data_IF_007744829913
#
_entry.id   IF_007744829913
#
_cell.length_a   1.000
_cell.length_b   1.000
_cell.length_c   1.000
_cell.angle_alpha   90.00
_cell.angle_beta   90.00
_cell.angle_gamma   90.00
#
_symmetry.space_group_name_H-M   'P 1'
#
loop_
_entity.id
_entity.type
_entity.pdbx_description
1 polymer ?
#
# COMPACT_ATOMS: atom_id res chain seq x y z
N UNK A 1 15.54 -23.54 -2.93
CA UNK A 1 15.83 -22.90 -4.09
C UNK A 1 16.84 -21.25 -3.73
N UNK A 2 17.13 -20.40 -4.57
CA UNK A 2 18.21 -19.52 -3.80
C UNK A 2 17.15 -18.56 -3.81
N UNK A 3 17.67 -17.62 -2.94
CA UNK A 3 16.88 -16.33 -2.18
C UNK A 3 16.28 -15.48 -3.68
N UNK A 4 16.98 -15.56 -4.71
CA UNK A 4 16.84 -14.23 -5.83
C UNK A 4 15.66 -15.13 -6.61
N UNK A 5 15.96 -16.40 -6.97
CA UNK A 5 14.57 -17.13 -7.58
C UNK A 5 13.21 -17.41 -6.69
N UNK A 6 13.51 -17.11 -5.01
CA UNK A 6 12.49 -16.56 -4.45
C UNK A 6 11.92 -15.48 -4.56
N UNK A 7 12.92 -14.28 -4.61
CA UNK A 7 12.09 -13.52 -4.70
C UNK A 7 11.13 -13.45 -6.31
N UNK A 8 11.56 -13.83 -7.57
CA UNK A 8 11.02 -13.81 -8.60
C UNK A 8 10.21 -14.03 -8.60
N UNK A 9 9.65 -15.61 -7.74
CA UNK A 9 8.38 -16.06 -8.07
C UNK A 9 7.59 -15.75 -7.09
N UNK A 10 7.85 -14.77 -5.82
CA UNK A 10 6.67 -13.64 -5.34
C UNK A 10 6.63 -12.55 -5.91
N UNK A 11 7.34 -12.12 -6.89
CA UNK A 11 7.35 -11.08 -7.79
C UNK A 11 6.53 -11.33 -8.67
N UNK A 12 6.79 -12.24 -9.52
CA UNK A 12 5.63 -12.72 -10.78
C UNK A 12 3.91 -13.17 -9.97
N UNK A 13 4.14 -13.85 -9.00
CA UNK A 13 2.92 -14.31 -8.57
C UNK A 13 1.82 -13.30 -7.71
N UNK A 14 2.31 -12.55 -6.85
CA UNK A 14 2.03 -10.91 -6.81
C UNK A 14 1.17 -10.37 -7.66
N UNK A 15 2.38 -9.55 -8.84
CA UNK A 15 1.71 -8.81 -9.56
C UNK A 15 0.56 -9.83 -10.62
N UNK A 16 0.82 -10.97 -10.52
CA UNK A 16 -0.04 -11.91 -11.63
C UNK A 16 -1.24 -11.79 -10.76
N UNK A 17 -1.91 -12.13 -9.07
CA UNK A 17 -3.12 -12.61 -8.92
C UNK A 17 -3.37 -11.38 -8.12
N UNK A 18 -2.57 -10.03 -8.03
CA UNK A 18 -3.19 -8.91 -7.47
C UNK A 18 -3.45 -8.18 -8.93
N UNK A 19 -3.08 -8.01 -10.11
CA UNK A 19 -3.39 -7.85 -11.09
C UNK A 19 -4.92 -8.47 -11.82
N UNK A 20 -5.10 -9.26 -11.63
CA UNK A 20 -6.25 -10.18 -11.74
C UNK A 20 -7.26 -9.62 -10.86
N UNK A 21 -6.59 -9.46 -9.40
CA UNK A 21 -7.63 -8.93 -8.89
C UNK A 21 -8.44 -8.01 -9.03
N UNK A 22 -7.38 -7.10 -9.35
CA UNK A 22 -7.47 -5.34 -9.86
C UNK A 22 -8.90 -5.65 -11.05
N UNK A 23 -8.17 -5.89 -12.22
CA UNK A 23 -9.01 -5.76 -13.00
C UNK A 23 -10.46 -6.64 -13.15
N UNK A 24 -10.19 -7.55 -11.95
CA UNK A 24 -12.13 -8.01 -11.46
C UNK A 24 -12.80 -6.72 -11.00
N UNK A 25 -12.15 -6.15 -10.29
CA UNK A 25 -12.76 -5.33 -9.56
C UNK A 25 -12.89 -4.01 -10.14
N UNK A 26 -12.28 -3.27 -11.74
CA UNK A 26 -12.11 -2.82 -12.23
C UNK A 26 -13.53 -3.38 -13.62
N UNK A 27 -13.60 -4.26 -14.00
CA UNK A 27 -14.16 -4.84 -15.17
C UNK A 27 -15.83 -5.46 -14.27
N UNK A 28 -15.90 -5.09 -13.22
CA UNK A 28 -17.53 -5.31 -12.02
C UNK A 28 -17.69 -4.19 -11.32
N UNK A 29 -17.00 -3.02 -12.19
CA UNK A 29 -17.80 -1.32 -12.26
C UNK A 29 -17.11 -0.60 -11.02
N UNK A 30 -15.69 -1.32 -10.80
CA UNK A 30 -14.69 -0.10 -9.79
C UNK A 30 -14.85 -0.28 -8.29
N UNK A 31 -14.09 0.56 -7.58
CA UNK A 31 -13.59 0.82 -6.41
C UNK A 31 -14.81 1.24 -5.60
N UNK A 32 -15.81 1.62 -6.81
CA UNK A 32 -17.17 2.49 -6.41
C UNK A 32 -18.41 1.28 -5.58
N UNK A 33 -18.45 0.63 -6.33
CA UNK A 33 -19.28 -0.83 -6.67
C UNK A 33 -18.47 -1.65 -5.26
N UNK A 34 -17.26 -1.89 -4.54
CA UNK A 34 -17.07 -2.49 -3.85
C UNK A 34 -16.42 -1.77 -2.78
N UNK A 35 -17.00 -2.14 -1.89
CA UNK A 35 -16.91 -1.58 -0.08
C UNK A 35 -15.24 -1.32 0.51
N UNK A 36 -14.71 -1.08 0.91
CA UNK A 36 -12.90 -0.51 1.33
C UNK A 36 -12.52 -2.26 1.84
N UNK A 37 -13.52 -3.11 2.35
CA UNK A 37 -12.87 -4.82 2.63
C UNK A 37 -12.39 -5.85 1.31
N UNK A 38 -12.91 -5.10 0.01
CA UNK A 38 -12.13 -5.51 -1.22
C UNK A 38 -10.70 -5.12 -1.09
N UNK A 39 -10.45 -3.70 -0.73
CA UNK A 39 -9.18 -3.46 -1.04
C UNK A 39 -8.34 -3.59 -0.15
N UNK A 40 -8.57 -3.61 1.85
CA UNK A 40 -7.80 -4.49 2.24
C UNK A 40 -7.61 -6.14 1.89
N UNK A 41 -8.85 -6.79 1.28
CA UNK A 41 -8.02 -8.12 0.63
C UNK A 41 -6.96 -7.96 -0.27
N UNK A 42 -7.24 -7.05 -1.19
CA UNK A 42 -6.25 -6.84 -2.00
C UNK A 42 -4.49 -6.49 -1.38
N UNK A 43 -4.62 -5.55 -0.13
CA UNK A 43 -3.61 -5.77 0.48
C UNK A 43 -2.90 -6.65 1.10
N UNK A 44 -4.01 -7.25 1.34
CA UNK A 44 -3.43 -8.96 2.13
C UNK A 44 -2.62 -9.77 1.29
N UNK A 45 -2.95 -9.36 0.11
CA UNK A 45 -2.58 -10.62 -1.48
C UNK A 45 -1.07 -11.06 -0.61
N UNK A 46 -0.18 -9.85 -0.69
CA UNK A 46 1.23 -9.73 -0.58
C UNK A 46 1.55 -10.76 0.82
N UNK A 47 1.43 -10.40 1.54
CA UNK A 47 1.00 -11.39 2.91
C UNK A 47 0.99 -12.15 3.21
N UNK A 48 -0.48 -12.79 2.31
CA UNK A 48 -1.05 -14.15 2.30
C UNK A 48 0.07 -14.89 1.33
N UNK A 49 0.59 -14.62 0.17
CA UNK A 49 1.61 -14.82 -0.62
C UNK A 49 2.97 -15.22 0.29
N UNK A 50 3.45 -14.20 1.07
CA UNK A 50 4.52 -14.03 1.51
C UNK A 50 4.29 -15.73 2.68
N UNK A 51 3.30 -15.96 3.50
CA UNK A 51 3.17 -16.88 4.02
C UNK A 51 3.04 -18.22 3.20
N UNK A 52 2.29 -18.30 2.21
CA UNK A 52 2.03 -19.55 1.46
C UNK A 52 3.31 -19.77 0.79
N UNK A 53 4.33 -18.91 0.10
CA UNK A 53 5.63 -19.36 -0.15
C UNK A 53 6.61 -19.52 0.91
N UNK A 54 6.51 -19.12 1.93
CA UNK A 54 7.32 -20.05 2.86
C UNK A 54 6.94 -21.18 3.41
N UNK A 55 5.85 -21.52 3.61
CA UNK A 55 5.27 -23.11 3.64
C UNK A 55 5.39 -23.79 2.64
N UNK A 56 5.27 -23.40 1.09
CA UNK A 56 5.74 -24.17 -0.03
C UNK A 56 6.94 -24.29 0.27
N UNK A 57 7.91 -23.35 0.41
CA UNK A 57 9.63 -23.43 0.05
C UNK A 57 10.53 -24.07 0.96
N UNK A 58 9.82 -23.86 2.48
CA UNK A 58 10.32 -24.39 3.93
C UNK A 58 11.45 -23.25 4.37
N UNK A 59 11.22 -22.14 3.85
CA UNK A 59 11.94 -21.36 4.04
C UNK A 59 12.40 -20.67 4.95
N UNK A 60 11.62 -21.16 6.17
CA UNK A 60 12.10 -20.60 7.68
C UNK A 60 11.35 -19.51 7.90
N UNK A 61 11.47 -18.29 9.04
CA UNK A 61 11.03 -17.19 9.30
C UNK A 61 12.34 -16.85 10.26
N UNK A 62 13.69 -16.84 10.35
CA UNK A 62 14.72 -16.26 10.72
C UNK A 62 14.97 -15.06 10.00
N UNK A 63 14.85 -14.67 8.74
CA UNK A 63 15.08 -13.26 7.83
C UNK A 63 13.83 -12.44 8.26
N UNK A 64 12.78 -12.90 8.62
CA UNK A 64 11.65 -12.15 9.39
C UNK A 64 12.37 -11.07 10.38
N UNK A 65 12.07 -10.00 9.99
CA UNK A 65 12.53 -8.45 11.29
C UNK A 65 11.52 -8.04 11.91
N UNK A 66 10.87 -8.95 12.77
CA UNK A 66 10.04 -8.61 13.56
C UNK A 66 10.72 -8.65 15.00
N UNK A 67 11.36 -7.54 15.35
CA UNK A 67 11.95 -7.32 16.33
C UNK A 67 11.46 -5.63 17.09
N UNK A 68 11.55 -5.81 18.17
CA UNK A 68 11.11 -4.48 18.76
C UNK A 68 12.64 -3.60 18.42
N UNK A 69 12.26 -2.51 18.05
CA UNK A 69 13.32 -1.60 17.54
C UNK A 69 13.60 -0.94 18.94
N UNK A 70 14.93 0.44 18.65
CA UNK A 70 14.88 1.47 19.71
C UNK A 70 13.95 2.45 19.19
N UNK A 71 13.37 2.87 20.37
CA UNK A 71 12.13 3.91 20.76
C UNK A 71 12.43 4.94 19.63
N UNK A 72 13.48 5.36 19.41
CA UNK A 72 13.61 6.97 18.16
C UNK A 72 13.03 6.58 16.71
N UNK A 73 12.87 4.90 16.42
CA UNK A 73 12.69 4.44 15.08
C UNK A 73 11.18 4.75 15.38
N UNK A 74 10.08 4.57 16.24
CA UNK A 74 8.87 4.85 16.27
C UNK A 74 8.62 6.46 16.64
N UNK A 75 9.60 6.99 17.17
CA UNK A 75 8.99 8.81 16.86
C UNK A 75 9.33 8.92 15.41
N UNK A 76 10.14 8.68 14.65
CA UNK A 76 10.78 9.16 13.53
C UNK A 76 9.21 8.42 12.24
N UNK A 77 8.83 7.20 12.48
CA UNK A 77 8.12 6.48 11.93
C UNK A 77 6.39 7.70 11.93
N UNK A 78 6.43 8.08 13.07
CA UNK A 78 5.43 8.85 13.45
C UNK A 78 5.23 10.31 12.70
N UNK A 79 6.70 10.96 13.49
CA UNK A 79 6.95 12.33 12.73
C UNK A 79 7.21 12.56 11.43
N UNK A 80 7.75 11.74 10.60
CA UNK A 80 8.37 11.83 9.30
C UNK A 80 7.04 12.29 8.58
N UNK A 81 5.87 11.13 8.60
CA UNK A 81 4.90 11.68 8.06
C UNK A 81 4.05 12.60 8.10
N UNK A 82 3.92 13.28 9.62
CA UNK A 82 2.94 14.41 9.68
C UNK A 82 4.13 15.50 9.30
N UNK A 83 5.56 15.61 9.27
CA UNK A 83 5.70 17.10 8.83
C UNK A 83 6.08 16.82 7.37
N UNK A 84 5.94 15.68 6.75
CA UNK A 84 5.96 15.84 5.27
C UNK A 84 4.32 16.58 4.75
N UNK A 85 3.16 15.63 5.53
CA UNK A 85 2.07 16.36 5.27
C UNK A 85 1.61 17.80 5.73
N UNK A 86 2.32 18.44 7.25
CA UNK A 86 2.04 19.70 6.99
C UNK A 86 2.96 20.40 6.19
N UNK A 87 4.22 20.85 6.05
CA UNK A 87 5.54 21.18 4.83
C UNK A 87 4.29 21.09 3.99
N UNK A 88 3.70 20.08 3.00
CA UNK A 88 3.28 20.14 2.00
C UNK A 88 1.78 20.97 2.28
N UNK A 89 0.98 20.85 3.37
CA UNK A 89 -0.49 21.87 3.43
C UNK A 89 0.24 23.09 3.26
N UNK A 90 1.26 23.21 4.20
CA UNK A 90 1.75 24.74 3.94
C UNK A 90 1.99 25.17 2.73
N UNK A 91 3.26 24.51 2.28
CA UNK A 91 3.46 25.17 0.86
C UNK A 91 1.99 25.05 -0.57
N UNK A 92 1.97 24.51 -0.33
CA UNK A 92 0.08 24.60 -0.88
C UNK A 92 -1.08 25.55 -0.81
N UNK A 93 -1.17 25.94 0.43
CA UNK A 93 -1.74 27.29 0.62
C UNK A 93 -0.74 28.47 0.71
N UNK A 94 0.42 28.75 0.52
CA UNK A 94 1.37 29.37 -0.10
C UNK A 94 1.26 30.15 -1.28
N UNK A 95 1.02 28.84 -1.87
CA UNK A 95 0.74 29.13 -3.81
C UNK A 95 -0.77 29.31 -3.55
N UNK A 96 -1.44 29.44 -3.13
CA UNK A 96 -3.05 29.29 -3.49
C UNK A 96 -3.26 28.14 -3.82
N UNK A 97 -3.22 26.96 -3.95
CA UNK A 97 -3.54 25.65 -4.42
C UNK A 97 -5.14 25.11 -3.29
N UNK A 98 -4.43 25.19 -2.33
CA UNK A 98 -5.73 25.09 -1.25
C UNK A 98 -5.35 25.79 -0.08
N UNK A 99 -6.82 25.85 0.06
CA UNK A 99 -7.17 26.79 1.75
C UNK A 99 -7.89 25.96 2.43
N UNK A 100 -7.18 25.74 3.78
CA UNK A 100 -6.98 25.04 4.82
C UNK A 100 -8.40 25.05 5.77
N UNK A 101 -9.54 24.68 6.10
CA UNK A 101 -10.74 24.77 7.14
C UNK A 101 -10.24 24.24 8.20
N UNK A 102 -10.09 24.55 9.59
CA UNK A 102 -10.30 23.77 10.87
C UNK A 102 -11.15 23.13 10.97
N UNK A 103 -11.41 21.59 11.37
CA UNK A 103 -12.24 20.55 11.24
C UNK A 103 -12.66 21.23 12.60
N UNK A 104 -14.28 21.30 12.90
CA UNK A 104 -15.46 21.70 13.62
C UNK A 104 -14.96 20.51 14.99
N UNK A 105 -15.60 20.57 15.78
CA UNK A 105 -15.75 19.53 16.61
C UNK A 105 -17.22 18.50 16.24
N UNK A 106 -18.32 18.82 16.12
CA UNK A 106 -19.54 18.74 15.56
C UNK A 106 -19.03 17.67 13.95
N UNK A 107 -17.96 18.35 13.43
CA UNK A 107 -17.63 17.41 12.19
C UNK A 107 -16.71 16.40 12.18
N UNK A 108 -15.80 16.62 13.34
CA UNK A 108 -14.91 15.39 14.00
C UNK A 108 -16.16 14.25 14.93
N UNK A 109 -17.32 14.18 15.05
CA UNK A 109 -17.97 13.16 15.62
C UNK A 109 -18.49 13.09 14.20
N UNK A 110 -19.12 13.27 13.87
CA UNK A 110 -19.88 12.78 12.57
C UNK A 110 -19.34 11.61 11.54
N UNK A 111 -17.72 12.45 11.58
CA UNK A 111 -16.43 11.45 10.61
C UNK A 111 -15.81 10.49 11.66
N UNK A 112 -16.23 10.41 12.64
CA UNK A 112 -15.53 9.40 13.53
C UNK A 112 -15.38 7.97 13.06
N UNK A 113 -16.68 7.64 12.91
CA UNK A 113 -17.19 6.24 12.18
C UNK A 113 -15.88 5.92 11.13
N UNK A 114 -15.87 6.77 9.89
CA UNK A 114 -15.15 6.62 8.54
C UNK A 114 -13.79 6.84 9.27
N UNK A 115 -13.49 7.50 9.96
CA UNK A 115 -11.91 7.42 10.66
C UNK A 115 -11.69 6.37 11.05
N UNK A 116 -12.02 5.98 12.52
CA UNK A 116 -11.99 4.71 12.74
C UNK A 116 -12.08 3.39 11.69
N UNK A 117 -13.03 3.28 11.19
CA UNK A 117 -12.95 2.06 10.07
C UNK A 117 -11.95 2.58 8.91
N UNK A 118 -11.05 3.51 8.00
CA UNK A 118 -9.58 3.38 8.23
C UNK A 118 -8.88 3.16 8.77
N UNK A 119 -8.49 3.49 10.27
CA UNK A 119 -7.52 3.25 10.55
C UNK A 119 -7.67 1.64 11.20
N UNK A 120 -8.63 1.22 11.42
CA UNK A 120 -8.83 0.27 11.69
C UNK A 120 -7.93 -1.00 10.37
N UNK A 121 -9.13 -0.87 9.18
CA UNK A 121 -9.33 -1.55 8.01
C UNK A 121 -7.71 -1.42 7.48
N UNK A 122 -6.97 -0.05 7.18
CA UNK A 122 -5.82 0.24 7.40
C UNK A 122 -4.62 -0.05 7.63
N UNK A 123 -4.38 -0.19 9.02
CA UNK A 123 -3.75 -1.29 9.94
C UNK A 123 -3.60 -2.80 9.24
N UNK A 124 -4.71 -2.70 9.14
CA UNK A 124 -4.75 -5.02 8.56
C UNK A 124 -4.16 -4.53 7.28
N UNK A 125 -4.29 -3.80 6.42
CA UNK A 125 -3.88 -3.94 5.23
C UNK A 125 -2.33 -3.56 5.30
N UNK A 126 -2.51 -2.32 6.03
CA UNK A 126 -0.82 -2.14 6.17
C UNK A 126 0.49 -2.79 7.00
N UNK A 127 -0.39 -3.95 7.65
CA UNK A 127 0.01 -5.33 7.96
C UNK A 127 0.25 -6.48 7.36
N UNK A 128 -0.75 -6.70 6.04
CA UNK A 128 -0.91 -7.56 5.15
C UNK A 128 0.20 -7.36 3.75
N UNK A 129 0.70 -6.02 3.70
CA UNK A 129 1.46 -5.59 2.81
C UNK A 129 2.85 -5.43 3.29
N UNK A 130 2.98 -5.21 4.73
CA UNK A 130 4.62 -5.20 5.21
C UNK A 130 4.91 -6.81 5.52
N UNK A 131 4.01 -7.35 5.52
CA UNK A 131 4.42 -9.04 5.71
C UNK A 131 4.79 -9.36 4.46
N UNK A 132 4.45 -8.85 3.37
CA UNK A 132 4.89 -9.08 1.85
C UNK A 132 6.23 -8.50 1.57
N UNK A 133 6.21 -7.35 1.07
CA UNK A 133 7.41 -6.62 0.77
C UNK A 133 8.53 -6.26 1.67
N UNK A 134 7.97 -5.91 3.27
CA UNK A 134 9.43 -6.30 4.45
C UNK A 134 9.88 -7.68 4.76
N UNK A 135 8.74 -8.28 5.24
CA UNK A 135 8.81 -10.02 5.65
C UNK A 135 8.94 -10.49 4.84
N UNK A 136 8.98 -10.40 3.47
CA UNK A 136 9.81 -11.52 2.53
C UNK A 136 10.63 -10.99 1.30
N UNK A 137 9.64 -9.82 0.83
CA UNK A 137 10.72 -9.75 -0.77
C UNK A 137 12.18 -9.22 -0.66
N UNK A 138 11.65 -8.11 0.67
CA UNK A 138 12.90 -7.25 0.63
C UNK A 138 14.44 -8.06 1.43
N UNK A 139 13.95 -9.08 2.14
CA UNK A 139 15.18 -10.06 2.40
C UNK A 139 15.92 -10.99 1.61
N UNK A 140 14.64 -11.78 1.07
CA UNK A 140 15.07 -12.15 -0.64
C UNK A 140 16.24 -11.44 -1.36
N UNK A 141 15.47 -10.12 -2.36
CA UNK A 141 16.61 -9.38 -2.83
C UNK A 141 17.81 -9.29 -2.05
N UNK A 142 17.94 -8.82 -0.71
CA UNK A 142 19.05 -8.64 -0.06
C UNK A 142 20.46 -9.99 -0.11
N UNK A 143 19.60 -10.98 0.41
CA UNK A 143 19.84 -12.60 0.25
C UNK A 143 20.17 -12.80 -0.35
N UNK A 144 19.56 -12.52 -1.87
CA UNK A 144 20.30 -12.94 -3.48
C UNK A 144 21.22 -11.99 -3.89
N UNK A 145 21.25 -11.25 -3.63
CA UNK A 145 22.47 -10.35 -3.88
C UNK A 145 22.31 -9.27 -5.03
N UNK A 146 20.91 -8.86 -4.69
CA UNK A 146 20.44 -7.96 -5.96
C UNK A 146 21.12 -6.57 -5.58
N UNK A 147 21.18 -5.73 -7.06
CA UNK A 147 21.72 -4.31 -6.65
C UNK A 147 20.40 -3.49 -6.59
N UNK A 148 21.14 -2.73 -5.79
CA UNK A 148 19.86 -2.01 -4.96
C UNK A 148 18.73 -2.63 -4.68
N UNK A 149 18.45 -3.09 -3.78
CA UNK A 149 16.95 -4.28 -3.19
C UNK A 149 15.73 -3.12 -3.15
N UNK A 150 16.48 -2.30 -2.78
CA UNK A 150 15.28 -1.07 -1.62
C UNK A 150 14.72 -0.61 -3.50
N UNK A 151 15.13 -0.10 -4.51
CA UNK A 151 14.96 0.15 -5.57
C UNK A 151 13.86 -0.88 -6.07
N UNK A 152 14.70 -1.92 -6.29
CA UNK A 152 13.74 -2.98 -6.79
C UNK A 152 12.48 -3.38 -6.34
N UNK A 153 12.29 -3.47 -4.71
CA UNK A 153 11.43 -3.40 -4.31
C UNK A 153 10.22 -1.99 -4.54
N UNK A 154 11.09 -0.70 -4.66
CA UNK A 154 9.98 0.09 -4.37
C UNK A 154 9.38 0.27 -6.32
N UNK A 155 9.80 -0.59 -6.97
CA UNK A 155 9.12 -0.58 -8.36
C UNK A 155 8.70 -1.55 -8.37
N UNK A 156 8.71 -2.51 -7.86
CA UNK A 156 7.72 -3.54 -7.41
C UNK A 156 5.92 -3.05 -6.75
N UNK A 157 6.74 -2.45 -5.60
CA UNK A 157 5.70 -2.13 -5.23
C UNK A 157 4.87 -1.17 -6.05
N UNK A 158 5.28 0.23 -6.88
CA UNK A 158 4.74 0.92 -7.84
C UNK A 158 3.78 -0.39 -8.69
N UNK A 159 4.71 -1.03 -9.62
CA UNK A 159 3.97 -1.77 -10.44
C UNK A 159 2.85 -2.22 -10.03
N UNK A 160 3.20 -3.30 -9.00
CA UNK A 160 1.48 -3.65 -8.69
C UNK A 160 0.02 -2.68 -8.07
N UNK A 161 0.60 -0.82 -8.29
CA UNK A 161 -0.01 -0.03 -7.58
C UNK A 161 -0.99 0.15 -9.36
N UNK A 162 -0.20 -0.38 -10.44
CA UNK A 162 -0.89 0.12 -11.88
C UNK A 162 -1.81 0.56 -12.31
N UNK A 163 -2.49 -0.56 -12.27
CA UNK A 163 -4.09 -0.54 -12.69
C UNK A 163 -5.06 -0.16 -12.23
N UNK A 164 -4.87 -0.18 -10.76
CA UNK A 164 -5.99 0.62 -9.62
C UNK A 164 -5.33 2.17 -10.39
N UNK A 165 -4.98 2.94 -10.52
CA UNK A 165 -3.94 4.27 -10.68
C UNK A 165 -4.43 4.49 -11.45
N UNK A 166 -4.19 3.74 -12.58
CA UNK A 166 -4.55 4.08 -14.24
C UNK A 166 -5.94 4.11 -14.43
N UNK A 167 -6.82 3.25 -14.04
CA UNK A 167 -8.30 3.18 -13.59
C UNK A 167 -8.72 4.44 -12.70
N UNK A 168 -8.70 5.09 -11.56
CA UNK A 168 -8.67 6.17 -11.16
C UNK A 168 -8.48 7.13 -12.24
N UNK A 169 -7.49 7.69 -12.47
CA UNK A 169 -7.35 8.52 -13.62
C UNK A 169 -8.51 8.74 -14.98
N UNK A 170 -8.56 7.77 -15.38
CA UNK A 170 -9.57 7.78 -16.20
C UNK A 170 -10.86 8.15 -15.97
N UNK A 171 -11.62 7.51 -14.67
CA UNK A 171 -13.03 7.57 -14.06
C UNK A 171 -12.62 9.39 -14.18
N UNK A 172 -11.90 9.68 -13.52
CA UNK A 172 -11.85 11.09 -13.11
C UNK A 172 -12.02 12.12 -14.41
N UNK A 173 -11.44 11.79 -15.37
CA UNK A 173 -11.48 12.69 -16.72
C UNK A 173 -12.69 12.62 -17.21
N UNK A 174 -13.38 11.61 -17.26
CA UNK A 174 -14.82 11.53 -18.36
C UNK A 174 -15.48 12.31 -17.69
N UNK A 175 -15.82 12.24 -16.31
CA UNK A 175 -16.89 12.69 -15.36
C UNK A 175 -16.42 13.98 -15.23
N UNK A 176 -15.38 15.01 -16.06
CA UNK A 176 -15.58 16.70 -16.22
C UNK A 176 -15.84 16.67 -17.78
N UNK A 177 -15.51 15.45 -18.74
CA UNK A 177 -16.18 16.33 -19.86
C UNK A 177 -17.41 15.87 -20.36
N UNK A 178 -18.43 14.87 -19.77
CA UNK A 178 -20.17 14.86 -19.65
C UNK A 178 -20.53 15.92 -18.72
N UNK A 179 -19.68 17.02 -17.84
CA UNK A 179 -20.41 18.03 -17.28
C UNK A 179 -20.54 19.20 -18.12
N UNK A 180 -19.39 19.23 -19.51
CA UNK A 180 -19.39 20.47 -20.26
C UNK A 180 -20.17 20.08 -21.54
N UNK A 181 -20.76 19.39 -21.63
CA UNK A 181 -21.86 19.12 -23.07
C UNK A 181 -22.80 19.15 -22.56
#
# INVERSE_FOLDING_TARGET
MSDRNQALVFIVSVLAISWSFEAFIIASGGVRNFGPLWIVALMCIPGALSILLRLILKSGYEDVSFRIGKGRYYVYAVAIPFLLVLLTGLVSAAIDIRQFSLVSFEQLIRLSPVLLSVLVLGLIGAFGEELGWRGFLLPKLVGGGVKNPYLVSGLVWASWHLPLVAYGGFYQTESITTLIS
#
